data_IF_287765149571
#
_entry.id   IF_287765149571
#
_cell.length_a   1.000
_cell.length_b   1.000
_cell.length_c   1.000
_cell.angle_alpha   90.00
_cell.angle_beta   90.00
_cell.angle_gamma   90.00
#
_symmetry.space_group_name_H-M   'P 1'
#
loop_
_entity.id
_entity.type
_entity.pdbx_description
1 polymer ?
#
# COMPACT_ATOMS: atom_id res chain seq x y z
N UNK A 1 49.09 -19.56 24.84
CA UNK A 1 47.89 -20.01 24.18
C UNK A 1 47.38 -19.95 23.23
N UNK A 2 47.37 -20.90 21.99
CA UNK A 2 46.87 -20.82 20.69
C UNK A 2 44.87 -21.16 20.96
N UNK A 3 44.47 -19.87 20.77
CA UNK A 3 43.14 -20.35 20.50
C UNK A 3 42.94 -20.40 18.63
N UNK A 4 42.92 -22.24 18.36
CA UNK A 4 42.30 -22.51 16.94
C UNK A 4 41.35 -22.33 17.36
N UNK A 5 40.34 -21.45 16.25
CA UNK A 5 38.92 -21.50 16.20
C UNK A 5 38.20 -20.94 14.35
N UNK A 6 37.59 -22.13 14.20
CA UNK A 6 37.45 -23.01 12.83
C UNK A 6 37.10 -21.93 12.18
N UNK A 7 37.77 -22.72 10.70
CA UNK A 7 37.26 -22.02 9.29
C UNK A 7 35.77 -22.04 9.80
N UNK A 8 34.98 -20.45 9.25
CA UNK A 8 33.80 -20.49 8.98
C UNK A 8 33.91 -18.94 8.27
N UNK A 9 33.01 -18.95 7.06
CA UNK A 9 33.25 -18.01 5.64
C UNK A 9 32.83 -17.17 7.07
N UNK A 10 33.40 -15.75 6.72
CA UNK A 10 32.95 -14.73 7.64
C UNK A 10 32.43 -14.09 6.80
N UNK A 11 31.02 -13.89 6.22
CA UNK A 11 30.14 -13.51 5.81
C UNK A 11 30.65 -11.53 5.62
N UNK A 12 31.63 -11.49 5.15
CA UNK A 12 31.94 -10.16 4.48
C UNK A 12 31.38 -9.21 3.76
N UNK A 13 29.58 -9.15 4.16
CA UNK A 13 29.13 -8.20 3.36
C UNK A 13 28.91 -6.34 4.25
N UNK A 14 29.92 -5.84 3.11
CA UNK A 14 29.56 -4.85 3.64
C UNK A 14 28.90 -3.62 3.32
N UNK A 15 28.00 -3.40 4.42
CA UNK A 15 26.55 -2.87 4.59
C UNK A 15 26.36 -1.53 3.49
N UNK A 16 25.38 -2.89 2.71
CA UNK A 16 24.99 -1.86 1.00
C UNK A 16 23.94 -0.52 1.96
N UNK A 17 24.35 0.65 1.63
CA UNK A 17 23.23 1.98 2.18
C UNK A 17 22.45 2.05 1.05
N UNK A 18 20.91 2.45 1.45
CA UNK A 18 19.72 2.69 0.98
C UNK A 18 20.06 3.90 0.10
N UNK A 19 19.71 4.10 -1.12
CA UNK A 19 20.15 5.17 -2.05
C UNK A 19 19.59 6.22 -1.83
N UNK A 20 19.87 7.64 -1.89
CA UNK A 20 19.33 9.00 -1.09
C UNK A 20 17.89 9.53 -1.42
N UNK A 21 17.65 9.09 -2.42
CA UNK A 21 15.84 9.23 -2.93
C UNK A 21 15.17 8.32 -1.88
N UNK A 22 15.75 7.27 -1.65
CA UNK A 22 14.83 6.38 -0.71
C UNK A 22 14.80 6.77 0.66
N UNK A 23 15.76 7.08 1.04
CA UNK A 23 16.42 7.70 2.33
C UNK A 23 14.86 9.03 2.77
N UNK A 24 15.61 9.25 1.39
CA UNK A 24 14.71 11.13 1.70
C UNK A 24 13.06 11.09 0.97
N UNK A 25 12.48 9.75 0.94
CA UNK A 25 11.00 9.50 0.46
C UNK A 25 10.18 9.32 1.97
N UNK A 26 9.87 10.10 2.55
CA UNK A 26 9.20 10.30 4.00
C UNK A 26 7.42 11.00 3.83
N UNK A 27 6.80 9.90 4.25
CA UNK A 27 5.46 10.32 4.17
C UNK A 27 5.25 10.67 5.91
N UNK A 28 4.93 12.36 5.93
CA UNK A 28 4.88 12.24 7.70
C UNK A 28 3.40 11.89 8.59
N UNK A 29 2.55 11.57 7.89
CA UNK A 29 1.52 10.89 8.02
C UNK A 29 1.26 9.70 8.55
N UNK A 30 2.11 8.91 7.87
CA UNK A 30 2.53 7.72 8.06
C UNK A 30 3.59 7.58 9.36
N UNK A 31 4.38 8.58 9.49
CA UNK A 31 5.20 8.44 10.66
C UNK A 31 4.82 9.00 12.46
N UNK A 32 4.07 9.61 11.83
CA UNK A 32 3.37 9.98 13.38
C UNK A 32 2.48 8.66 13.66
N UNK A 33 0.87 8.62 12.68
CA UNK A 33 0.34 7.19 12.89
C UNK A 33 0.78 6.00 13.03
N UNK A 34 1.73 5.60 12.03
CA UNK A 34 2.53 4.22 12.65
C UNK A 34 3.20 3.90 13.97
N UNK A 35 3.26 5.61 14.48
CA UNK A 35 4.24 5.65 15.91
C UNK A 35 3.78 5.85 17.20
N UNK A 36 2.56 6.02 16.51
CA UNK A 36 1.86 6.25 18.15
C UNK A 36 1.36 5.65 18.47
N UNK A 37 1.74 5.34 20.07
CA UNK A 37 1.43 4.85 21.10
C UNK A 37 0.63 5.41 21.97
N UNK A 38 -0.86 4.65 21.80
CA UNK A 38 -1.98 5.13 22.18
C UNK A 38 -2.06 4.31 23.29
N UNK A 39 -2.57 5.08 24.62
CA UNK A 39 -2.93 4.08 25.58
C UNK A 39 -4.29 4.74 25.81
N UNK A 40 -5.29 4.14 25.42
CA UNK A 40 -6.65 4.65 25.65
C UNK A 40 -7.16 4.39 26.88
N UNK A 41 -8.71 5.19 26.93
CA UNK A 41 -9.28 5.22 28.60
C UNK A 41 -9.66 4.12 28.38
N UNK A 42 -9.45 3.26 29.60
CA UNK A 42 -9.74 1.51 29.96
C UNK A 42 -11.61 1.52 29.94
N UNK A 43 -11.66 2.80 30.38
CA UNK A 43 -13.77 2.67 30.52
C UNK A 43 -14.09 3.00 29.33
N UNK A 44 -13.66 3.53 28.05
CA UNK A 44 -14.29 4.06 27.03
C UNK A 44 -13.48 3.48 25.98
N UNK A 45 -14.41 2.90 25.16
CA UNK A 45 -13.93 2.90 23.85
C UNK A 45 -13.17 3.58 22.87
N UNK A 46 -12.31 3.52 22.36
CA UNK A 46 -11.31 4.44 21.45
C UNK A 46 -12.19 4.37 19.96
N UNK A 47 -12.46 5.86 19.56
CA UNK A 47 -12.75 6.11 18.36
C UNK A 47 -11.34 6.62 17.49
N UNK A 48 -11.35 5.89 16.20
CA UNK A 48 -9.73 6.25 15.19
C UNK A 48 -10.41 7.21 14.76
N UNK A 49 -10.03 8.47 14.76
CA UNK A 49 -9.99 9.79 14.01
C UNK A 49 -9.33 9.87 12.89
N UNK A 50 -7.82 9.30 13.24
CA UNK A 50 -6.95 9.47 12.36
C UNK A 50 -6.44 8.68 10.87
N UNK A 51 -7.50 7.64 10.72
CA UNK A 51 -7.65 6.94 9.59
C UNK A 51 -8.57 7.10 8.49
N UNK A 52 -7.91 7.74 7.00
CA UNK A 52 -8.28 7.97 6.08
C UNK A 52 -9.23 7.05 5.13
N UNK A 53 -9.18 5.93 5.71
CA UNK A 53 -9.87 4.83 5.11
C UNK A 53 -11.09 5.16 5.28
N UNK A 54 -12.48 5.35 4.23
CA UNK A 54 -13.82 5.57 3.95
C UNK A 54 -14.13 4.20 4.56
N UNK A 55 -13.76 3.33 4.07
CA UNK A 55 -14.01 1.30 4.11
C UNK A 55 -13.90 1.10 5.28
N UNK A 56 -13.41 1.83 6.55
CA UNK A 56 -12.71 0.79 7.93
C UNK A 56 -14.48 0.75 8.40
N UNK A 57 -15.13 1.20 8.44
CA UNK A 57 -16.04 1.30 9.26
C UNK A 57 -17.31 0.34 8.26
N UNK A 58 -17.16 -0.30 7.57
CA UNK A 58 -18.05 -1.01 6.75
C UNK A 58 -19.56 -0.06 6.46
N UNK A 59 -19.82 1.10 6.57
CA UNK A 59 -20.78 2.00 6.13
C UNK A 59 -20.53 2.56 4.80
N UNK A 60 -19.53 2.36 4.35
CA UNK A 60 -19.41 3.18 2.78
C UNK A 60 -18.80 1.92 1.98
N UNK A 61 -19.94 1.40 1.43
CA UNK A 61 -19.45 0.14 0.34
C UNK A 61 -19.06 0.86 -1.00
N UNK A 62 -18.49 0.36 -1.99
CA UNK A 62 -18.64 0.95 -3.24
C UNK A 62 -19.74 0.25 -3.85
N UNK A 63 -20.31 1.01 -5.60
CA UNK A 63 -21.71 1.11 -5.52
C UNK A 63 -22.09 -0.85 -6.46
N UNK A 64 -23.26 -1.12 -6.28
CA UNK A 64 -22.90 -2.63 -6.75
C UNK A 64 -22.45 -2.55 -8.42
N UNK A 65 -22.81 -2.00 -9.08
CA UNK A 65 -22.50 -1.36 -10.33
C UNK A 65 -21.07 -1.69 -10.66
N UNK A 66 -20.51 -1.23 -9.83
CA UNK A 66 -18.70 -1.21 -9.75
C UNK A 66 -17.73 -2.90 -9.29
N UNK A 67 -18.55 -3.30 -8.55
CA UNK A 67 -18.42 -4.27 -8.13
C UNK A 67 -18.74 -5.62 -9.59
N UNK A 68 -19.85 -5.39 -9.70
CA UNK A 68 -20.00 -6.11 -11.01
C UNK A 68 -19.57 -6.24 -12.26
N UNK A 69 -19.16 -5.24 -12.74
CA UNK A 69 -18.01 -4.76 -13.58
C UNK A 69 -16.71 -5.17 -13.46
N UNK A 70 -16.34 -5.00 -12.30
CA UNK A 70 -14.82 -5.81 -12.34
C UNK A 70 -15.00 -7.44 -12.41
N UNK A 71 -16.06 -8.03 -11.30
CA UNK A 71 -16.49 -9.21 -11.63
C UNK A 71 -16.79 -9.76 -13.01
N UNK A 72 -16.89 -9.03 -13.91
CA UNK A 72 -17.17 -9.44 -15.39
C UNK A 72 -15.73 -9.14 -16.11
N UNK A 73 -15.04 -7.90 -15.88
CA UNK A 73 -13.62 -8.15 -15.92
C UNK A 73 -12.42 -8.95 -15.78
N UNK A 74 -12.84 -9.51 -14.44
CA UNK A 74 -11.68 -11.12 -13.89
C UNK A 74 -12.29 -11.87 -15.08
N UNK A 75 -14.04 -12.50 -14.95
CA UNK A 75 -14.24 -13.53 -16.10
C UNK A 75 -14.01 -13.21 -17.37
N UNK A 76 -13.45 -12.62 -18.34
CA UNK A 76 -13.20 -12.22 -19.53
C UNK A 76 -11.37 -12.54 -19.58
N UNK A 77 -11.16 -13.02 -20.53
CA UNK A 77 -9.87 -13.44 -20.67
C UNK A 77 -9.17 -12.26 -20.84
N UNK A 78 -9.86 -11.30 -22.17
CA UNK A 78 -9.28 -10.27 -22.97
C UNK A 78 -8.90 -9.31 -21.85
N UNK A 79 -9.04 -9.06 -20.73
CA UNK A 79 -8.79 -8.35 -19.62
C UNK A 79 -7.46 -8.80 -19.14
N UNK A 80 -6.69 -9.45 -19.07
CA UNK A 80 -5.85 -10.01 -18.38
C UNK A 80 -4.41 -9.44 -18.60
N UNK A 81 -4.29 -8.95 -20.42
CA UNK A 81 -2.93 -8.56 -20.52
C UNK A 81 -2.34 -7.80 -19.62
N UNK A 82 -1.22 -6.69 -20.37
CA UNK A 82 -1.13 -5.58 -20.04
C UNK A 82 -1.68 -4.43 -21.24
N UNK A 83 -1.99 -3.26 -20.06
CA UNK A 83 -2.42 -2.00 -20.76
C UNK A 83 -1.54 -1.26 -21.16
N UNK A 84 -1.78 0.04 -21.66
CA UNK A 84 -0.57 0.72 -22.16
C UNK A 84 -0.66 1.63 -20.97
N UNK A 85 0.35 2.23 -21.04
CA UNK A 85 1.22 2.75 -19.55
C UNK A 85 0.11 3.86 -19.14
N UNK A 86 -0.46 4.56 -19.95
CA UNK A 86 -1.15 5.78 -19.81
C UNK A 86 -2.47 5.35 -19.54
N UNK A 87 -3.24 3.95 -19.32
CA UNK A 87 -4.26 3.71 -19.32
C UNK A 87 -5.30 3.00 -20.76
N UNK A 88 -6.52 2.48 -20.36
CA UNK A 88 -6.96 1.66 -21.88
C UNK A 88 -7.90 3.01 -22.00
N UNK A 89 -7.98 2.70 -23.85
CA UNK A 89 -9.20 3.88 -24.13
C UNK A 89 -10.20 4.02 -23.36
N UNK A 90 -11.30 2.87 -23.43
CA UNK A 90 -12.23 2.87 -23.03
C UNK A 90 -12.60 3.89 -21.50
N UNK A 91 -11.72 3.14 -20.45
CA UNK A 91 -11.62 3.88 -19.38
C UNK A 91 -10.96 5.84 -19.55
N UNK A 92 -10.13 5.98 -20.70
CA UNK A 92 -9.87 7.17 -20.98
C UNK A 92 -10.97 8.26 -21.16
N UNK A 93 -11.96 7.37 -22.29
CA UNK A 93 -12.91 8.08 -22.44
C UNK A 93 -14.15 7.97 -21.35
N UNK A 94 -14.41 7.08 -20.85
CA UNK A 94 -15.28 7.58 -19.49
C UNK A 94 -14.50 8.81 -18.62
N UNK A 95 -13.93 8.94 -18.24
CA UNK A 95 -13.46 9.83 -17.68
C UNK A 95 -13.52 11.28 -18.22
N UNK A 96 -12.98 10.95 -19.29
CA UNK A 96 -13.46 12.83 -20.24
C UNK A 96 -14.67 13.18 -20.37
N UNK A 97 -15.72 11.81 -20.37
CA UNK A 97 -16.77 12.41 -20.35
C UNK A 97 -17.70 12.55 -19.48
N UNK A 98 -16.89 12.00 -17.81
CA UNK A 98 -17.86 12.09 -16.83
C UNK A 98 -17.92 13.65 -16.63
N UNK A 99 -15.81 14.04 -16.72
CA UNK A 99 -15.73 15.80 -16.58
C UNK A 99 -15.92 16.80 -17.73
N UNK A 100 -16.68 16.19 -18.81
CA UNK A 100 -17.23 17.21 -20.17
C UNK A 100 -18.44 17.78 -19.73
#
# INVERSE_FOLDING_TARGET
>A
MKKSMANGIENDWSPIQASRSARNTINPIRRIVDRMKISPNPAKEMISLSIGDPTHYGNMLPPVEALEAILQAVQLPTSHGYPPSFGILDARKAVAQFWS
#
